data_IF_565917735402
#
_entry.id   IF_565917735402
#
_cell.length_a   1.000
_cell.length_b   1.000
_cell.length_c   1.000
_cell.angle_alpha   90.00
_cell.angle_beta   90.00
_cell.angle_gamma   90.00
#
_symmetry.space_group_name_H-M   'P 1'
#
loop_
_entity.id
_entity.type
_entity.pdbx_description
1 polymer ?
#
# COMPACT_ATOMS: atom_id res chain seq x y z
N UNK A 1 38.46 -6.06 30.86
CA UNK A 1 38.60 -5.91 29.47
C UNK A 1 38.53 -7.34 28.38
N UNK A 2 39.01 -8.30 28.51
CA UNK A 2 38.97 -9.44 27.53
C UNK A 2 37.58 -10.42 27.59
N UNK A 3 37.35 -10.11 29.20
CA UNK A 3 35.73 -11.00 29.33
C UNK A 3 34.46 -10.02 29.22
N UNK A 4 34.48 -8.99 29.07
CA UNK A 4 33.77 -8.03 28.51
C UNK A 4 33.38 -8.12 27.16
N UNK A 5 34.62 -8.37 26.33
CA UNK A 5 34.54 -8.30 25.34
C UNK A 5 34.07 -9.50 24.35
N UNK A 6 34.63 -10.68 25.10
CA UNK A 6 33.91 -12.14 24.88
C UNK A 6 32.63 -11.91 25.29
N UNK A 7 31.90 -11.46 26.09
CA UNK A 7 30.31 -11.33 26.67
C UNK A 7 29.52 -10.36 25.75
N UNK A 8 30.09 -9.59 24.96
CA UNK A 8 30.21 -8.45 23.97
C UNK A 8 29.57 -9.52 22.18
N UNK A 9 30.88 -10.20 22.32
CA UNK A 9 30.61 -10.92 21.05
C UNK A 9 29.79 -11.63 21.00
N UNK A 10 29.59 -12.65 22.40
CA UNK A 10 28.62 -13.56 22.42
C UNK A 10 26.92 -13.07 22.17
N UNK A 11 27.27 -11.67 22.37
CA UNK A 11 25.62 -10.81 22.79
C UNK A 11 25.18 -10.82 21.00
N UNK A 12 26.48 -10.77 19.94
CA UNK A 12 26.06 -9.98 18.87
C UNK A 12 25.72 -11.50 18.12
N UNK A 13 26.35 -12.19 18.29
CA UNK A 13 26.25 -13.55 17.93
C UNK A 13 24.77 -14.35 17.97
N UNK A 14 24.59 -14.03 19.45
CA UNK A 14 23.36 -14.44 19.70
C UNK A 14 21.92 -13.50 18.88
N UNK A 15 22.50 -12.38 18.42
CA UNK A 15 21.35 -11.71 18.00
C UNK A 15 21.24 -11.53 16.89
N UNK A 16 22.56 -11.96 15.53
CA UNK A 16 22.83 -12.49 14.59
C UNK A 16 21.74 -13.69 14.11
N UNK A 17 21.94 -14.66 15.23
CA UNK A 17 21.76 -15.77 14.84
C UNK A 17 19.95 -15.52 15.49
N UNK A 18 19.49 -15.12 16.09
CA UNK A 18 17.88 -14.63 16.27
C UNK A 18 17.64 -13.97 15.04
N UNK A 19 18.21 -13.03 14.45
CA UNK A 19 17.73 -12.37 13.16
C UNK A 19 17.98 -12.87 11.79
N UNK A 20 18.44 -13.95 11.77
CA UNK A 20 19.11 -14.78 10.26
C UNK A 20 17.65 -16.04 10.93
N UNK A 21 18.08 -16.86 11.68
CA UNK A 21 17.08 -18.10 12.37
C UNK A 21 15.45 -17.40 12.13
N UNK A 22 15.73 -16.31 13.19
CA UNK A 22 13.88 -15.75 13.40
C UNK A 22 13.47 -15.81 12.00
N UNK A 23 14.22 -14.95 11.15
CA UNK A 23 13.87 -14.18 9.50
C UNK A 23 13.27 -15.18 8.56
N UNK A 24 13.91 -16.45 8.76
CA UNK A 24 13.48 -17.25 7.62
C UNK A 24 12.19 -18.19 8.49
N UNK A 25 12.08 -18.25 10.06
CA UNK A 25 10.80 -18.82 10.24
C UNK A 25 9.64 -17.89 9.54
N UNK A 26 9.66 -16.52 9.50
CA UNK A 26 9.13 -15.64 9.27
C UNK A 26 8.12 -15.80 7.65
N UNK A 27 6.89 -15.38 7.57
CA UNK A 27 6.89 -15.48 6.14
C UNK A 27 7.19 -14.68 4.92
N UNK A 28 7.32 -15.54 3.57
CA UNK A 28 8.08 -15.08 2.23
C UNK A 28 7.23 -13.61 2.15
N UNK A 29 5.56 -13.86 2.29
CA UNK A 29 4.61 -13.37 2.21
C UNK A 29 3.77 -12.25 2.89
N UNK A 30 3.51 -11.28 2.60
CA UNK A 30 2.66 -10.37 3.65
C UNK A 30 1.25 -10.15 2.94
N UNK A 31 0.47 -9.80 3.36
CA UNK A 31 -1.20 -9.69 2.74
C UNK A 31 -1.89 -8.64 3.80
N UNK A 32 -2.39 -7.69 3.41
CA UNK A 32 -3.00 -6.83 4.26
C UNK A 32 -4.32 -6.32 3.28
N UNK A 33 -5.31 -5.94 3.80
CA UNK A 33 -6.67 -6.06 3.23
C UNK A 33 -7.44 -4.76 4.22
N UNK A 34 -8.41 -3.90 3.61
CA UNK A 34 -9.93 -3.40 4.72
C UNK A 34 -10.53 -3.48 3.36
N UNK A 35 -11.87 -3.27 3.62
CA UNK A 35 -12.98 -3.35 2.85
C UNK A 35 -13.86 -1.67 3.69
N UNK A 36 -14.79 -1.48 2.75
CA UNK A 36 -15.60 -0.46 2.92
C UNK A 36 -16.70 -0.74 2.31
N UNK A 37 -18.46 -0.27 2.30
CA UNK A 37 -19.33 -0.40 1.74
C UNK A 37 -19.61 1.07 0.87
N UNK A 38 -19.75 1.78 0.19
CA UNK A 38 -19.47 3.10 -0.34
C UNK A 38 -21.21 2.81 -1.53
N UNK A 39 -21.78 4.10 -0.84
CA UNK A 39 -23.19 4.21 -1.79
C UNK A 39 -22.96 4.97 -3.05
N UNK A 40 -22.37 4.23 -3.73
CA UNK A 40 -22.47 4.61 -5.51
C UNK A 40 -21.80 3.49 -6.14
N UNK A 41 -22.37 3.55 -7.69
CA UNK A 41 -22.09 2.23 -8.49
C UNK A 41 -20.90 2.57 -8.64
N UNK A 42 -20.42 0.54 -9.28
CA UNK A 42 -19.45 0.35 -9.19
C UNK A 42 -18.51 0.96 -10.16
N UNK A 43 -19.53 1.70 -11.24
CA UNK A 43 -18.68 2.41 -12.41
C UNK A 43 -18.07 3.77 -11.51
N UNK A 44 -18.56 4.38 -11.01
CA UNK A 44 -18.41 5.74 -10.27
C UNK A 44 -17.16 5.80 -9.69
N UNK A 45 -16.73 4.46 -9.07
CA UNK A 45 -15.88 4.30 -7.98
C UNK A 45 -14.53 3.61 -8.52
N UNK A 46 -14.64 2.83 -10.06
CA UNK A 46 -14.35 2.16 -10.99
C UNK A 46 -13.30 3.31 -11.18
N UNK A 47 -13.96 4.46 -11.85
CA UNK A 47 -13.17 5.81 -12.31
C UNK A 47 -12.58 6.67 -11.42
N UNK A 48 -13.03 7.00 -10.25
CA UNK A 48 -12.19 7.27 -8.87
C UNK A 48 -11.02 6.79 -8.95
N UNK A 49 -10.83 5.40 -9.25
CA UNK A 49 -9.74 4.74 -8.87
C UNK A 49 -8.74 4.41 -10.05
N UNK A 50 -9.72 4.55 -11.19
CA UNK A 50 -8.55 4.28 -12.60
C UNK A 50 -7.48 5.59 -12.85
N UNK A 51 -7.95 6.75 -12.27
CA UNK A 51 -7.20 7.60 -12.72
C UNK A 51 -6.25 8.34 -11.35
N UNK A 52 -5.02 8.76 -11.27
CA UNK A 52 -4.67 9.57 -10.15
C UNK A 52 -4.85 10.61 -10.16
N UNK A 53 -5.53 11.79 -11.01
CA UNK A 53 -5.93 12.83 -11.10
C UNK A 53 -6.75 13.56 -9.74
N UNK A 54 -7.24 12.77 -9.03
CA UNK A 54 -8.44 13.14 -8.11
C UNK A 54 -7.58 12.39 -7.05
N UNK A 55 -6.28 11.49 -6.89
CA UNK A 55 -5.62 10.68 -5.99
C UNK A 55 -5.27 11.31 -4.87
N UNK A 56 -5.42 12.62 -5.01
CA UNK A 56 -4.68 13.35 -3.82
C UNK A 56 -5.97 14.13 -3.01
N UNK A 57 -7.06 14.08 -3.39
CA UNK A 57 -8.51 14.00 -2.85
C UNK A 57 -8.91 13.15 -1.47
N UNK A 58 -8.21 11.73 -1.66
CA UNK A 58 -8.42 11.04 -0.53
C UNK A 58 -7.81 10.20 -0.12
N UNK A 59 -6.69 10.28 -0.70
CA UNK A 59 -4.95 9.90 -0.29
C UNK A 59 -5.11 10.24 1.10
N UNK A 60 -4.75 9.15 2.35
CA UNK A 60 -3.99 8.97 3.32
C UNK A 60 -2.55 9.85 3.41
N UNK A 61 -1.62 9.91 2.66
CA UNK A 61 -0.31 10.09 2.08
C UNK A 61 -0.37 11.55 1.79
N UNK A 62 -1.40 11.92 1.26
CA UNK A 62 -0.92 13.23 0.10
C UNK A 62 -1.60 14.19 1.66
N UNK A 63 -2.63 13.54 2.80
CA UNK A 63 -2.21 14.76 4.10
C UNK A 63 -1.37 14.47 4.72
N UNK A 64 -0.40 13.52 5.13
CA UNK A 64 0.13 13.40 6.04
C UNK A 64 1.41 14.23 5.49
N UNK A 65 1.77 14.35 4.23
CA UNK A 65 2.25 15.44 3.74
C UNK A 65 2.55 16.46 2.08
N UNK A 66 1.79 17.42 2.14
CA UNK A 66 0.61 18.01 0.84
C UNK A 66 2.03 18.30 0.30
N UNK A 67 3.22 18.78 1.22
CA UNK A 67 4.28 19.47 0.45
C UNK A 67 5.21 18.65 -0.19
N UNK A 68 5.13 17.14 0.16
CA UNK A 68 5.58 15.94 -1.24
C UNK A 68 5.66 16.43 -2.32
N UNK A 69 6.68 15.73 -3.11
CA UNK A 69 7.22 16.61 -4.36
C UNK A 69 5.98 14.98 -5.24
N UNK A 70 4.66 15.05 -5.96
CA UNK A 70 4.34 14.50 -6.71
C UNK A 70 4.77 14.26 -8.08
N UNK A 71 4.65 13.21 -8.90
CA UNK A 71 4.81 13.62 -10.25
C UNK A 71 4.19 12.44 -10.91
N UNK A 72 3.13 12.96 -11.52
CA UNK A 72 2.04 12.11 -12.71
C UNK A 72 2.74 11.71 -13.90
N UNK A 73 2.69 10.80 -14.34
CA UNK A 73 2.71 10.41 -16.02
C UNK A 73 2.28 9.40 -16.47
N UNK A 74 2.14 9.12 -18.06
CA UNK A 74 1.59 7.95 -18.78
C UNK A 74 -0.04 8.70 -19.48
N UNK A 75 -0.96 7.58 -19.42
CA UNK A 75 -2.17 8.37 -20.05
C UNK A 75 -3.04 8.61 -18.92
N UNK A 76 -3.92 10.02 -19.01
CA UNK A 76 -4.81 10.30 -17.56
C UNK A 76 -5.79 9.17 -17.17
N UNK A 77 -5.93 7.67 -17.67
CA UNK A 77 -6.54 7.39 -16.83
C UNK A 77 -6.21 5.70 -17.21
N UNK A 78 -6.30 4.58 -17.03
CA UNK A 78 -6.68 3.27 -17.12
C UNK A 78 -4.99 2.59 -17.09
N UNK A 79 -4.35 1.53 -17.66
CA UNK A 79 -3.25 0.67 -17.86
C UNK A 79 -2.09 1.77 -18.28
N UNK A 80 -1.29 1.98 -17.14
CA UNK A 80 0.03 2.63 -17.68
C UNK A 80 0.67 4.36 -16.86
N UNK A 81 -1.18 4.62 -16.70
CA UNK A 81 -1.12 5.73 -15.69
C UNK A 81 -0.61 5.93 -14.30
N UNK A 82 0.43 6.45 -13.95
CA UNK A 82 1.68 6.39 -12.99
C UNK A 82 1.64 7.81 -12.14
N UNK A 83 1.95 7.38 -10.90
CA UNK A 83 2.10 8.52 -10.12
C UNK A 83 3.65 8.04 -8.91
N UNK A 84 4.34 8.81 -8.83
CA UNK A 84 5.31 8.64 -8.04
C UNK A 84 5.45 9.91 -7.23
N UNK A 85 5.97 9.37 -5.52
CA UNK A 85 6.32 10.64 -4.65
C UNK A 85 7.99 10.13 -3.76
N UNK A 86 7.96 11.59 -3.37
CA UNK A 86 9.05 11.68 -2.90
C UNK A 86 8.86 13.03 -1.76
N UNK A 87 8.63 12.65 -0.55
CA UNK A 87 8.58 13.20 0.97
C UNK A 87 9.55 12.46 2.24
N UNK A 88 9.64 13.97 2.70
CA UNK A 88 10.55 13.40 4.35
C UNK A 88 9.88 12.34 5.16
N UNK A 89 8.05 12.34 5.07
CA UNK A 89 7.63 11.65 5.82
C UNK A 89 6.72 10.44 4.99
N UNK A 90 6.65 10.50 3.82
CA UNK A 90 5.91 9.24 3.24
C UNK A 90 6.91 8.68 2.46
N UNK A 91 8.19 8.99 2.39
CA UNK A 91 9.71 8.48 1.66
C UNK A 91 9.25 8.74 0.28
N UNK A 92 9.58 7.58 -0.38
CA UNK A 92 9.90 7.78 -1.94
C UNK A 92 9.49 6.41 -2.67
N UNK A 93 8.68 6.65 -3.57
CA UNK A 93 7.87 5.80 -3.99
C UNK A 93 7.04 5.57 -5.26
N UNK A 94 6.45 4.97 -6.11
CA UNK A 94 5.88 4.93 -7.34
C UNK A 94 4.84 3.80 -7.16
N UNK A 95 4.00 4.30 -7.99
CA UNK A 95 2.77 3.21 -8.29
C UNK A 95 2.12 3.52 -9.78
N UNK A 96 2.01 2.12 -10.43
CA UNK A 96 1.66 2.56 -12.34
C UNK A 96 0.13 1.56 -11.66
N UNK A 97 -0.73 1.88 -12.44
CA UNK A 97 -2.12 0.72 -12.95
C UNK A 97 -1.39 -0.44 -14.13
N UNK A 98 -1.31 -1.42 -13.40
CA UNK A 98 -0.78 -2.49 -14.02
C UNK A 98 -2.30 -3.23 -14.68
N UNK A 99 -3.65 -3.52 -14.22
CA UNK A 99 -4.35 -3.87 -14.87
C UNK A 99 -5.77 -3.13 -14.31
N UNK A 100 -6.63 -2.94 -15.28
CA UNK A 100 -7.91 -2.35 -14.93
C UNK A 100 -9.59 -3.05 -16.14
N UNK A 101 -9.77 -3.48 -14.89
CA UNK A 101 -11.08 -4.26 -15.40
C UNK A 101 -12.41 -3.13 -15.01
N UNK A 102 -13.45 -2.84 -16.20
CA UNK A 102 -14.51 -2.07 -15.65
C UNK A 102 -15.05 -2.46 -14.86
N UNK A 103 -15.65 -1.81 -13.64
CA UNK A 103 -16.48 -1.76 -12.59
C UNK A 103 -16.06 -2.73 -11.57
N UNK A 104 -14.71 -3.86 -11.69
CA UNK A 104 -15.04 -4.79 -10.91
C UNK A 104 -13.35 -4.47 -10.54
N UNK A 105 -12.45 -4.44 -10.97
CA UNK A 105 -10.55 -4.17 -10.26
C UNK A 105 -9.77 -3.20 -11.15
N UNK A 106 -9.35 -2.40 -10.18
CA UNK A 106 -8.02 -2.14 -10.80
C UNK A 106 -6.50 -2.62 -9.80
N UNK A 107 -5.58 -2.90 -10.81
CA UNK A 107 -4.34 -3.22 -10.10
C UNK A 107 -3.36 -2.65 -10.39
N UNK A 108 -2.70 -2.09 -8.93
CA UNK A 108 -1.22 -1.00 -8.83
C UNK A 108 0.04 -2.18 -8.85
N UNK A 109 1.05 -1.63 -9.84
CA UNK A 109 2.29 -1.84 -9.67
C UNK A 109 2.76 -0.98 -8.46
N UNK A 110 3.57 -1.57 -7.26
CA UNK A 110 3.90 -0.65 -6.12
C UNK A 110 5.29 -0.60 -6.25
N UNK A 111 6.10 0.24 -5.86
CA UNK A 111 7.38 0.69 -5.86
C UNK A 111 8.09 1.56 -5.23
N UNK A 112 8.23 0.91 -3.55
CA UNK A 112 9.34 1.30 -2.15
C UNK A 112 10.21 1.94 -2.00
N UNK A 113 11.25 2.52 -2.72
CA UNK A 113 12.17 2.45 -3.19
C UNK A 113 13.23 1.53 -3.15
N UNK A 114 12.55 0.71 -4.51
CA UNK A 114 13.01 -1.18 -4.64
C UNK A 114 12.08 -1.67 -3.48
N UNK A 115 11.26 -1.28 -3.08
CA UNK A 115 10.54 -2.65 -2.61
C UNK A 115 9.62 -2.77 -3.02
N UNK A 116 9.11 -4.35 -4.17
CA UNK A 116 7.98 -3.94 -5.05
C UNK A 116 6.69 -5.03 -4.33
N UNK A 117 5.64 -4.01 -4.44
CA UNK A 117 4.47 -4.72 -4.00
C UNK A 117 3.13 -4.52 -5.24
N UNK A 118 2.22 -5.38 -4.94
CA UNK A 118 1.11 -5.27 -5.81
C UNK A 118 0.06 -4.74 -4.86
N UNK A 119 -0.57 -3.38 -4.86
CA UNK A 119 -1.79 -3.13 -4.58
C UNK A 119 -3.50 -3.16 -5.34
N UNK A 120 -4.48 -4.22 -5.13
CA UNK A 120 -5.64 -4.09 -5.26
C UNK A 120 -7.08 -3.44 -5.65
N UNK A 121 -7.20 -2.99 -6.11
CA UNK A 121 -8.96 -2.18 -5.50
C UNK A 121 -10.13 -3.44 -6.18
N UNK A 122 -10.37 -3.87 -5.38
CA UNK A 122 -11.53 -5.22 -5.67
C UNK A 122 -13.00 -4.82 -5.58
N UNK A 123 -13.73 -4.16 -6.36
CA UNK A 123 -15.50 -3.80 -6.50
C UNK A 123 -16.35 -4.47 -6.92
N UNK A 124 -17.20 -4.64 -5.80
CA UNK A 124 -18.04 -6.27 -5.75
C UNK A 124 -19.73 -5.12 -5.71
N UNK A 125 -20.10 -5.05 -6.77
CA UNK A 125 -21.74 -4.61 -6.52
C UNK A 125 -22.51 -5.01 -5.08
N UNK A 126 -23.58 -3.86 -4.42
CA UNK A 126 -24.04 -4.46 -3.15
C UNK A 126 -25.42 -3.32 -2.92
N UNK A 127 -26.37 -4.05 -4.10
CA UNK A 127 -27.29 -3.15 -4.09
C UNK A 127 -27.22 -2.10 -4.77
N UNK A 128 -27.46 -0.38 -4.13
CA UNK A 128 -27.30 0.24 -5.51
C UNK A 128 -25.62 0.94 -5.49
N UNK A 129 -25.08 0.38 -4.25
CA UNK A 129 -23.71 0.56 -3.84
C UNK A 129 -22.50 -0.48 -4.36
N UNK A 130 -21.58 -0.12 -3.90
CA UNK A 130 -20.25 -0.79 -3.91
C UNK A 130 -19.66 -1.52 -2.48
N UNK A 131 -19.25 -2.32 -3.08
CA UNK A 131 -18.08 -3.10 -1.63
C UNK A 131 -16.86 -2.94 -2.47
N UNK A 132 -15.89 -1.99 -1.55
CA UNK A 132 -14.44 -1.93 -2.47
C UNK A 132 -13.36 -2.31 -0.85
N UNK A 133 -13.09 -3.56 -1.60
CA UNK A 133 -11.96 -4.08 -0.40
C UNK A 133 -10.25 -3.41 -1.44
N UNK A 134 -9.46 -2.71 -0.63
CA UNK A 134 -8.29 -2.64 -1.21
C UNK A 134 -7.38 -3.14 -0.22
N UNK A 135 -6.12 -4.03 -0.64
CA UNK A 135 -5.35 -4.98 -0.40
C UNK A 135 -3.89 -4.79 -1.02
N UNK A 136 -2.65 -4.92 0.00
CA UNK A 136 -1.80 -5.12 -0.64
C UNK A 136 -1.02 -6.65 -0.58
N UNK A 137 -0.24 -6.86 -1.81
CA UNK A 137 0.69 -8.24 -1.77
C UNK A 137 1.93 -7.71 -1.63
N UNK A 138 2.79 -7.98 -0.72
CA UNK A 138 4.31 -8.06 -0.75
C UNK A 138 4.72 -9.51 -0.52
N UNK A 139 5.95 -9.11 -1.41
CA UNK A 139 6.70 -10.72 -1.42
C UNK A 139 7.89 -10.22 -1.22
N UNK A 140 8.23 -10.95 -0.06
CA UNK A 140 10.05 -10.81 1.02
C UNK A 140 10.97 -11.79 0.33
N UNK A 141 10.58 -13.02 -0.38
CA UNK A 141 11.84 -13.86 -1.22
C UNK A 141 12.24 -14.33 0.03
N UNK A 142 13.56 -14.34 -0.17
CA UNK A 142 14.77 -14.53 0.67
C UNK A 142 15.84 -13.29 1.65
N UNK A 143 14.64 -11.41 1.34
CA UNK A 143 15.12 -11.14 2.13
C UNK A 143 14.42 -11.05 3.20
N UNK A 144 15.72 -10.92 4.77
CA UNK A 144 15.36 -11.56 6.28
C UNK A 144 14.43 -10.02 6.63
N UNK A 145 15.48 -9.03 5.76
CA UNK A 145 14.79 -7.48 6.33
C UNK A 145 13.43 -7.49 6.19
N UNK A 146 13.48 -7.41 4.80
CA UNK A 146 12.14 -7.49 4.26
C UNK A 146 10.35 -8.54 5.16
N UNK A 147 11.13 -9.50 5.56
CA UNK A 147 9.97 -10.70 6.36
C UNK A 147 10.00 -9.97 7.87
N UNK A 148 11.28 -9.54 8.16
CA UNK A 148 10.85 -8.65 9.62
C UNK A 148 9.96 -7.51 9.47
N UNK A 149 9.98 -6.64 8.31
CA UNK A 149 8.76 -6.09 7.94
C UNK A 149 7.62 -5.79 7.63
N UNK A 150 7.31 -7.20 7.41
CA UNK A 150 6.20 -7.95 7.02
C UNK A 150 5.23 -7.99 7.97
N UNK A 151 6.14 -8.26 9.47
CA UNK A 151 5.36 -7.93 11.11
C UNK A 151 4.31 -6.92 11.22
N UNK A 152 5.39 -6.06 10.59
CA UNK A 152 4.38 -4.41 11.31
C UNK A 152 3.81 -3.54 10.27
N UNK A 153 3.78 -4.29 8.89
CA UNK A 153 3.22 -3.96 7.49
C UNK A 153 1.62 -3.77 8.00
N UNK A 154 0.78 -4.58 8.08
CA UNK A 154 -0.88 -5.02 8.52
C UNK A 154 -1.14 -3.60 9.38
N UNK A 155 -0.28 -3.65 10.62
CA UNK A 155 0.23 -2.30 11.85
C UNK A 155 -0.34 -0.82 10.66
N UNK A 156 0.96 -0.47 9.75
CA UNK A 156 1.07 0.76 9.17
C UNK A 156 -0.16 0.72 8.29
N UNK A 157 0.36 -0.21 7.07
CA UNK A 157 -0.72 0.26 6.06
C UNK A 157 -2.30 -0.08 6.62
N UNK A 158 -2.62 -1.08 7.66
CA UNK A 158 -3.84 -1.44 7.07
C UNK A 158 -4.62 -0.38 8.20
N UNK A 159 -4.24 0.84 8.66
CA UNK A 159 -4.19 2.23 9.24
C UNK A 159 -4.70 3.33 8.31
N UNK A 160 -3.74 3.11 7.52
CA UNK A 160 -3.64 4.21 6.28
C UNK A 160 -4.82 3.63 5.13
N UNK A 161 -5.24 2.57 5.12
CA UNK A 161 -5.92 2.24 4.16
C UNK A 161 -7.75 2.02 4.50
N UNK A 162 -7.71 1.84 5.93
CA UNK A 162 -8.96 2.62 6.82
C UNK A 162 -9.15 3.75 6.48
N UNK A 163 -8.21 5.03 6.38
CA UNK A 163 -8.07 6.31 6.47
C UNK A 163 -8.55 6.85 4.97
N UNK A 164 -7.82 6.34 3.88
CA UNK A 164 -8.08 6.48 2.32
C UNK A 164 -9.42 6.04 1.88
N UNK A 165 -9.71 4.72 2.40
CA UNK A 165 -11.29 3.73 2.26
C UNK A 165 -12.21 5.20 2.91
N UNK A 166 -12.54 5.79 3.96
CA UNK A 166 -13.44 6.54 4.51
C UNK A 166 -13.34 7.75 3.80
N UNK A 167 -12.41 8.27 3.02
CA UNK A 167 -12.35 9.21 2.24
C UNK A 167 -12.61 9.28 1.20
N UNK A 168 -12.57 7.99 0.38
CA UNK A 168 -12.73 7.92 -0.49
C UNK A 168 -14.27 8.05 -1.03
N UNK A 169 -15.13 7.12 0.48
CA UNK A 169 -16.46 7.27 0.73
C UNK A 169 -16.81 8.34 0.70
N UNK A 170 -16.46 9.31 1.56
CA UNK A 170 -16.94 10.89 1.55
C UNK A 170 -16.76 11.31 0.21
N UNK A 171 -15.61 11.51 -0.51
CA UNK A 171 -16.04 12.17 -1.46
C UNK A 171 -16.56 11.95 -2.63
N UNK A 172 -16.78 10.65 -2.79
CA UNK A 172 -18.17 9.74 -3.79
C UNK A 172 -19.08 10.06 -3.05
N UNK A 173 -19.76 10.19 -2.27
CA UNK A 173 -20.63 10.17 -1.79
C UNK A 173 -21.52 12.02 -1.40
N UNK A 174 -20.75 12.78 -1.41
CA UNK A 174 -20.82 13.98 -1.51
C UNK A 174 -21.16 14.83 -2.92
N UNK A 175 -20.94 13.67 -4.06
CA UNK A 175 -21.36 14.33 -5.23
C UNK A 175 -22.85 14.30 -5.36
N UNK A 176 -23.62 14.96 -6.18
CA UNK A 176 -24.78 14.60 -6.86
C UNK A 176 -24.68 13.33 -7.54
N UNK A 177 -25.78 12.35 -7.38
CA UNK A 177 -26.30 11.23 -7.72
C UNK A 177 -26.71 11.61 -9.00
#
# INVERSE_FOLDING_TARGET
MKALLKGLLYLVVLLALVFVVGGFLLPDKTHVERSIAIDRPPGEVHAMLDSYKRFNEWSPWYELEPTAKYVYSGPESGVGASLAWEGAKVGKGSQRIAESVPQQKVVNALDFDGTQAVGTFDLKAEGDGTRVTWSLDSAHGNNLVSRWFGLVLDKMVGKDYDKGLAKLKRVLEEQPR
#
